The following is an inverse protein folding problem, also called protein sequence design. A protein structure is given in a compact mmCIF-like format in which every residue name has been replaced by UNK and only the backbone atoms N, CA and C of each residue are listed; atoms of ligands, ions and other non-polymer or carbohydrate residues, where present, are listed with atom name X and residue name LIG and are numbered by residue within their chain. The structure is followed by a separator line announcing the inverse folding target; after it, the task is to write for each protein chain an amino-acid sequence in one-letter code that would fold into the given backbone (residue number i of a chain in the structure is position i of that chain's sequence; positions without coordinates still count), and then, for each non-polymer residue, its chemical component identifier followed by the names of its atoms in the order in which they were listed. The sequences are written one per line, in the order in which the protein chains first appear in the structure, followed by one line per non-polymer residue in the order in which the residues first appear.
data_IF_966559960403
#
_entry.id   IF_966559960403
#
_cell.length_a   1.000
_cell.length_b   1.000
_cell.length_c   1.000
_cell.angle_alpha   90.00
_cell.angle_beta   90.00
_cell.angle_gamma   90.00
#
_symmetry.space_group_name_H-M   'P 1'
#
loop_
_entity.id
_entity.type
_entity.pdbx_description
1 polymer ?
#
# COMPACT_ATOMS: atom_id res chain seq x y z
N UNK A 1 -2.41 -8.93 -11.15
CA UNK A 1 -1.71 -8.84 -9.85
C UNK A 1 -0.22 -8.15 -10.39
N UNK A 2 0.72 -9.16 -11.23
CA UNK A 2 2.10 -8.99 -11.72
C UNK A 2 2.56 -7.55 -12.47
N UNK A 3 1.59 -7.16 -13.17
CA UNK A 3 2.32 -6.45 -13.74
C UNK A 3 2.03 -4.52 -12.35
N UNK A 4 0.57 -4.68 -11.42
CA UNK A 4 0.97 -3.89 -10.45
C UNK A 4 1.79 -3.97 -9.21
N UNK A 5 1.96 -5.29 -9.12
CA UNK A 5 3.13 -5.70 -8.14
C UNK A 5 4.61 -4.81 -8.67
N UNK A 6 5.20 -5.35 -10.26
CA UNK A 6 6.34 -4.99 -11.02
C UNK A 6 5.84 -3.38 -10.91
N UNK A 7 5.01 -2.55 -11.27
CA UNK A 7 5.01 -1.14 -11.22
C UNK A 7 5.02 -0.29 -9.71
N UNK A 8 4.56 -1.05 -8.75
CA UNK A 8 4.07 -0.19 -7.35
C UNK A 8 5.20 -0.56 -6.71
N UNK A 9 6.19 -1.77 -7.04
CA UNK A 9 7.05 -2.50 -5.67
C UNK A 9 8.24 -3.03 -6.73
N UNK A 10 8.15 -2.98 -7.75
CA UNK A 10 9.37 -3.20 -8.82
C UNK A 10 9.79 -4.84 -8.01
N UNK A 11 8.59 -5.97 -7.71
CA UNK A 11 9.05 -7.62 -7.36
C UNK A 11 7.91 -8.09 -8.33
N UNK A 12 8.29 -9.23 -8.79
CA UNK A 12 7.24 -10.25 -9.65
C UNK A 12 6.38 -10.20 -8.49
N UNK A 13 5.18 -11.17 -8.51
CA UNK A 13 4.70 -11.93 -7.56
C UNK A 13 4.99 -13.12 -7.65
N UNK A 14 5.82 -13.67 -8.13
CA UNK A 14 6.87 -14.94 -7.47
C UNK A 14 7.38 -14.75 -6.48
N UNK A 15 8.32 -13.19 -6.31
CA UNK A 15 9.28 -13.32 -5.30
C UNK A 15 8.70 -12.34 -4.10
N UNK A 16 7.42 -11.83 -4.39
CA UNK A 16 6.69 -11.52 -3.17
C UNK A 16 6.10 -12.74 -2.94
N UNK A 17 5.44 -14.01 -3.61
CA UNK A 17 4.85 -15.05 -2.63
C UNK A 17 5.91 -16.21 -2.15
N UNK A 18 6.80 -16.16 -2.73
CA UNK A 18 7.57 -16.99 -2.34
C UNK A 18 9.17 -16.56 -1.12
N UNK A 19 9.25 -15.18 -1.16
CA UNK A 19 10.06 -14.52 -0.17
C UNK A 19 9.37 -13.74 0.85
N UNK A 20 9.69 -14.24 2.47
CA UNK A 20 8.35 -13.64 3.24
C UNK A 20 9.22 -12.61 3.66
N UNK A 21 10.37 -11.88 3.28
CA UNK A 21 11.08 -10.87 4.10
C UNK A 21 10.56 -9.80 2.52
N UNK A 22 10.41 -10.21 1.62
CA UNK A 22 9.45 -9.42 0.15
C UNK A 22 8.27 -8.89 0.48
N UNK A 23 7.78 -9.78 0.99
CA UNK A 23 6.18 -10.10 1.25
C UNK A 23 5.82 -8.64 2.46
N UNK A 24 6.85 -9.01 3.46
CA UNK A 24 6.87 -8.21 4.93
C UNK A 24 7.13 -6.72 4.54
N UNK A 25 7.90 -6.00 3.52
CA UNK A 25 8.34 -5.29 3.24
C UNK A 25 7.39 -4.20 2.07
N UNK A 26 6.22 -5.39 1.24
CA UNK A 26 5.17 -4.56 0.58
C UNK A 26 3.92 -4.60 1.52
N UNK A 27 3.90 -5.23 2.32
CA UNK A 27 2.72 -5.15 3.38
C UNK A 27 2.63 -4.11 4.40
N UNK A 28 3.86 -3.60 4.68
CA UNK A 28 4.80 -2.47 5.61
C UNK A 28 4.01 -0.90 4.74
N UNK A 29 4.48 -1.63 3.81
CA UNK A 29 4.05 -0.43 2.38
C UNK A 29 2.77 0.06 2.39
N UNK A 30 2.14 -1.04 2.54
CA UNK A 30 0.35 -0.63 1.99
C UNK A 30 -0.38 -0.35 3.18
N UNK A 31 0.54 -0.87 4.71
CA UNK A 31 -0.48 -0.20 5.90
C UNK A 31 -0.10 0.98 5.76
N UNK A 32 1.06 1.80 5.32
CA UNK A 32 1.48 3.20 5.58
C UNK A 32 0.92 3.93 4.88
N UNK A 33 0.50 3.46 3.30
CA UNK A 33 -0.15 4.02 2.30
C UNK A 33 -2.20 4.26 2.58
N UNK A 34 -2.91 3.15 3.43
CA UNK A 34 -3.65 2.89 3.40
C UNK A 34 -3.61 4.18 5.23
N UNK A 35 -2.65 3.88 5.86
CA UNK A 35 -3.21 5.03 7.34
C UNK A 35 -3.15 6.54 6.71
N UNK A 36 -2.44 6.34 5.65
CA UNK A 36 -2.07 7.92 5.00
C UNK A 36 -3.85 8.38 4.29
N UNK A 37 -3.99 7.42 3.51
CA UNK A 37 -5.47 8.11 2.65
C UNK A 37 -6.23 8.06 3.83
N UNK A 38 -6.30 6.85 5.28
CA UNK A 38 -7.61 7.48 5.97
C UNK A 38 -7.30 8.76 6.73
N UNK A 39 -6.12 9.05 6.75
CA UNK A 39 -5.70 10.25 7.46
C UNK A 39 -6.74 11.84 6.62
N UNK A 40 -6.13 12.18 5.31
CA UNK A 40 -6.48 12.82 4.13
C UNK A 40 -8.30 12.37 4.43
N UNK A 41 -8.85 11.00 4.15
CA UNK A 41 -10.53 11.46 3.95
C UNK A 41 -10.97 12.09 5.22
N UNK A 42 -10.37 11.69 6.68
CA UNK A 42 -10.82 12.14 7.94
C UNK A 42 -10.41 13.68 7.72
N UNK A 43 -9.97 14.31 7.28
CA UNK A 43 -9.29 15.69 6.90
C UNK A 43 -10.36 16.52 5.78
N UNK A 44 -10.76 15.88 4.48
CA UNK A 44 -11.60 16.29 4.20
C UNK A 44 -13.15 16.34 4.40
N UNK A 45 -13.54 14.85 5.42
CA UNK A 45 -14.96 15.34 5.77
C UNK A 45 -14.89 15.87 7.11
N UNK A 46 -13.83 16.29 7.96
CA UNK A 46 -13.81 17.65 8.98
C UNK A 46 -13.58 18.99 8.37
N UNK A 47 -13.47 19.02 7.09
CA UNK A 47 -13.85 20.46 6.17
C UNK A 47 -15.13 20.88 5.14
N UNK A 48 -15.81 19.68 5.48
CA UNK A 48 -17.02 19.87 4.39
C UNK A 48 -18.36 19.28 5.55
N UNK A 49 -18.04 19.25 6.70
CA UNK A 49 -18.96 18.96 7.64
C UNK A 49 -18.87 20.08 9.05
N UNK A 50 -17.72 21.31 8.37
CA UNK A 50 -17.40 22.62 9.28
C UNK A 50 -18.36 23.31 8.34
#
# INVERSE_FOLDING_TARGET
MEKAMHGAHGISYEVYSMNHDARMEVERKREKDYIKSQRMVADLDRKVHS
#
